data_IF_273446901391
#
_entry.id   IF_273446901391
#
_cell.length_a   1.000
_cell.length_b   1.000
_cell.length_c   1.000
_cell.angle_alpha   90.00
_cell.angle_beta   90.00
_cell.angle_gamma   90.00
#
_symmetry.space_group_name_H-M   'P 1'
#
loop_
_entity.id
_entity.type
_entity.pdbx_description
1 polymer ?
#
# COMPACT_ATOMS: atom_id res chain seq x y z
N UNK A 1 -4.88 23.35 7.90
CA UNK A 1 -5.11 22.58 7.32
C UNK A 1 -5.59 22.67 5.76
N UNK A 2 -4.87 23.43 4.67
CA UNK A 2 -5.35 22.93 3.35
C UNK A 2 -5.65 22.06 2.52
N UNK A 3 -6.40 21.44 2.04
CA UNK A 3 -6.24 20.34 1.51
C UNK A 3 -5.92 20.91 -0.08
N UNK A 4 -5.01 20.02 -0.55
CA UNK A 4 -3.62 20.04 -1.55
C UNK A 4 -4.72 19.84 -3.37
N UNK A 5 -5.69 19.92 -3.47
CA UNK A 5 -6.39 19.77 -4.76
C UNK A 5 -5.56 20.90 -5.95
N UNK A 6 -4.74 20.35 -6.48
CA UNK A 6 -3.46 21.64 -7.88
C UNK A 6 -2.90 20.66 -8.45
N UNK A 7 -2.95 19.11 -8.65
CA UNK A 7 -2.05 18.30 -9.20
C UNK A 7 -3.04 17.94 -10.10
N UNK A 8 -2.42 17.95 -11.58
CA UNK A 8 -3.09 17.31 -12.58
C UNK A 8 -3.33 15.95 -12.41
N UNK A 9 -4.34 15.08 -12.93
CA UNK A 9 -4.72 13.96 -12.46
C UNK A 9 -3.52 12.88 -12.18
N UNK A 10 -3.77 12.01 -11.42
CA UNK A 10 -2.42 10.93 -10.82
C UNK A 10 -2.17 10.19 -12.19
N UNK A 11 -1.35 9.96 -12.27
CA UNK A 11 -0.57 8.87 -13.42
C UNK A 11 -1.81 8.00 -12.88
N UNK A 12 -2.50 7.42 -13.77
CA UNK A 12 -3.09 6.05 -13.38
C UNK A 12 -1.94 4.96 -13.67
N UNK A 13 -1.32 4.48 -13.07
CA UNK A 13 -0.80 3.67 -13.54
C UNK A 13 -1.47 1.91 -13.15
N UNK A 14 -2.12 1.32 -13.79
CA UNK A 14 -2.80 0.06 -13.46
C UNK A 14 -1.17 -1.01 -13.52
N UNK A 15 -0.58 -0.99 -12.51
CA UNK A 15 0.38 -1.61 -11.83
C UNK A 15 -0.24 -2.70 -11.27
N UNK A 16 -0.99 -3.71 -11.59
CA UNK A 16 -1.68 -4.81 -10.80
C UNK A 16 -0.45 -5.66 -10.77
N UNK A 17 -0.01 -5.51 -9.21
CA UNK A 17 0.93 -6.20 -8.16
C UNK A 17 0.33 -7.24 -7.44
N UNK A 18 0.10 -8.47 -8.26
CA UNK A 18 -0.71 -9.81 -7.57
C UNK A 18 0.36 -10.32 -6.58
N UNK A 19 0.09 -9.49 -4.76
CA UNK A 19 1.10 -10.07 -3.63
C UNK A 19 0.02 -11.71 -3.71
N UNK A 20 0.98 -12.65 -3.53
CA UNK A 20 0.49 -13.75 -2.86
C UNK A 20 -0.12 -13.84 -1.68
N UNK A 21 -1.47 -13.06 -1.36
CA UNK A 21 -2.13 -13.52 -0.31
C UNK A 21 -2.21 -15.15 -0.20
N UNK A 22 -1.96 -15.58 0.96
CA UNK A 22 -2.36 -17.16 1.10
C UNK A 22 -3.40 -17.83 0.33
N UNK A 23 -3.30 -18.63 -1.17
CA UNK A 23 -4.16 -19.28 -1.75
C UNK A 23 -4.68 -20.14 -0.86
N UNK A 24 -6.14 -20.09 -0.03
CA UNK A 24 -6.83 -21.26 0.46
C UNK A 24 -6.67 -22.37 -0.44
N UNK A 25 -5.95 -23.23 -0.43
CA UNK A 25 -5.62 -24.12 -0.73
C UNK A 25 -5.59 -25.34 0.74
N UNK A 26 -6.50 -25.15 1.42
CA UNK A 26 -7.02 -26.13 2.28
C UNK A 26 -8.52 -27.00 1.99
N UNK A 27 -8.22 -27.71 0.83
CA UNK A 27 -9.03 -28.99 1.00
C UNK A 27 -8.24 -29.52 -0.05
N UNK A 28 -7.30 -30.55 0.21
CA UNK A 28 -7.35 -31.94 0.15
C UNK A 28 -6.03 -32.46 0.74
N UNK A 29 -5.81 -33.89 2.11
CA UNK A 29 -5.27 -34.61 1.97
C UNK A 29 -3.64 -34.36 1.80
N UNK A 30 -3.12 -34.68 2.94
CA UNK A 30 -1.55 -35.29 3.48
C UNK A 30 -0.47 -34.76 3.49
N UNK A 31 0.62 -34.49 4.20
CA UNK A 31 1.81 -34.40 4.17
C UNK A 31 2.50 -32.86 3.84
N UNK A 32 2.70 -32.31 5.13
CA UNK A 32 3.68 -31.46 5.15
C UNK A 32 4.40 -30.32 3.95
N UNK A 33 3.11 -29.39 4.05
CA UNK A 33 3.97 -28.34 3.37
C UNK A 33 4.88 -27.26 3.94
N UNK A 34 6.40 -27.68 3.26
CA UNK A 34 7.03 -27.16 3.61
C UNK A 34 6.65 -25.40 3.72
N UNK A 35 6.93 -24.70 4.45
CA UNK A 35 6.60 -23.05 3.91
C UNK A 35 7.31 -22.94 3.08
N UNK A 36 6.68 -22.38 1.47
CA UNK A 36 7.74 -21.76 0.72
C UNK A 36 7.94 -20.70 1.08
N UNK A 37 9.58 -20.24 1.95
CA UNK A 37 9.95 -19.38 2.22
C UNK A 37 10.55 -18.44 0.54
N UNK A 38 9.88 -18.16 0.03
CA UNK A 38 9.81 -17.48 -0.64
C UNK A 38 10.16 -15.65 -0.72
N UNK A 39 10.87 -15.41 -1.28
CA UNK A 39 11.66 -14.14 -0.34
C UNK A 39 11.05 -12.78 -0.82
N UNK A 40 10.10 -13.17 0.95
CA UNK A 40 8.74 -12.04 1.26
C UNK A 40 9.27 -10.85 1.47
N UNK A 41 8.91 -9.46 0.84
CA UNK A 41 9.38 -8.49 0.91
C UNK A 41 8.70 -8.14 2.44
N UNK A 42 9.40 -7.33 3.52
CA UNK A 42 8.90 -6.78 4.55
C UNK A 42 8.29 -6.03 4.18
N UNK A 43 7.80 -5.32 5.48
CA UNK A 43 7.14 -4.53 5.18
C UNK A 43 7.97 -3.17 5.54
N UNK A 44 9.01 -3.02 6.42
CA UNK A 44 10.60 -2.11 6.41
C UNK A 44 10.97 -1.74 5.19
N UNK A 45 11.58 -3.15 4.38
CA UNK A 45 12.21 -3.21 2.89
C UNK A 45 11.45 -2.58 1.63
N UNK A 46 10.00 -2.81 2.07
CA UNK A 46 8.70 -2.29 0.79
C UNK A 46 9.29 -0.87 0.81
N UNK A 47 9.11 -0.26 2.16
CA UNK A 47 8.70 1.57 2.50
C UNK A 47 10.04 2.30 2.17
N UNK A 48 11.22 1.37 2.23
CA UNK A 48 12.64 1.80 1.80
C UNK A 48 12.72 1.74 0.53
N UNK A 49 12.87 0.51 -0.22
CA UNK A 49 12.62 0.44 -1.86
C UNK A 49 11.74 1.57 -2.38
N UNK A 50 10.89 1.11 -1.73
CA UNK A 50 9.32 2.08 -2.26
C UNK A 50 10.01 3.93 -2.78
N UNK A 51 10.20 4.42 -1.43
CA UNK A 51 10.55 5.84 -1.32
C UNK A 51 11.53 6.07 -2.29
N UNK A 52 12.41 5.09 -2.89
CA UNK A 52 13.31 5.20 -4.24
C UNK A 52 13.34 5.42 -5.30
N UNK A 53 11.81 4.93 -5.54
CA UNK A 53 11.28 4.36 -7.02
C UNK A 53 10.77 5.73 -7.81
N UNK A 54 10.99 5.14 -8.93
CA UNK A 54 10.15 6.82 -10.02
C UNK A 54 8.88 5.74 -10.52
N UNK A 55 8.13 6.62 -10.96
CA UNK A 55 6.76 6.43 -11.95
C UNK A 55 7.17 5.80 -13.03
N UNK A 56 6.73 4.51 -13.27
CA UNK A 56 6.87 3.19 -14.29
C UNK A 56 5.97 4.15 -15.68
N UNK A 57 5.09 5.17 -15.39
CA UNK A 57 4.51 5.81 -16.39
C UNK A 57 5.18 6.39 -17.49
N UNK A 58 5.34 5.94 -18.97
CA UNK A 58 6.29 6.80 -20.05
C UNK A 58 6.22 8.23 -19.47
N UNK A 59 5.06 8.25 -19.41
CA UNK A 59 5.00 10.08 -19.47
C UNK A 59 5.34 10.62 -18.44
N UNK A 60 5.18 10.39 -17.51
CA UNK A 60 5.76 10.44 -16.24
C UNK A 60 7.31 10.27 -15.40
N UNK A 61 7.63 11.80 -15.25
CA UNK A 61 9.14 11.56 -14.95
C UNK A 61 9.43 11.67 -13.10
N UNK A 62 8.50 11.91 -12.45
CA UNK A 62 8.24 12.05 -11.11
C UNK A 62 8.16 11.07 -10.16
N UNK A 63 9.07 11.02 -9.49
CA UNK A 63 9.13 10.20 -8.21
C UNK A 63 7.65 9.59 -7.75
N UNK A 64 7.96 8.57 -6.77
CA UNK A 64 6.61 7.58 -6.26
C UNK A 64 6.29 8.97 -4.96
N UNK A 65 6.74 9.83 -4.63
CA UNK A 65 6.25 10.85 -3.54
C UNK A 65 5.66 11.62 -3.89
N UNK A 66 5.47 11.69 -5.44
CA UNK A 66 4.48 12.70 -5.85
C UNK A 66 2.94 11.78 -6.22
N UNK A 67 2.73 10.39 -5.71
CA UNK A 67 1.64 9.55 -6.45
C UNK A 67 1.15 8.51 -5.23
N UNK A 68 0.14 8.30 -5.03
CA UNK A 68 -0.12 7.23 -4.15
C UNK A 68 -0.62 5.71 -4.90
N UNK A 69 0.15 5.09 -3.88
CA UNK A 69 -0.28 3.44 -4.37
C UNK A 69 -0.87 3.27 -3.67
N UNK A 70 -2.00 2.55 -4.57
CA UNK A 70 -3.58 2.20 -3.97
C UNK A 70 -3.34 0.52 -4.45
N UNK A 71 -4.11 -0.07 -3.06
CA UNK A 71 -4.18 -1.45 -3.27
C UNK A 71 -5.84 -1.98 -3.02
N UNK A 72 -6.23 -2.85 -3.63
CA UNK A 72 -7.84 -3.20 -4.02
C UNK A 72 -8.42 -4.61 -3.16
N UNK A 73 -8.96 -4.55 -2.58
CA UNK A 73 -9.25 -5.75 -2.00
C UNK A 73 -10.75 -5.60 -1.69
N UNK A 74 -11.49 -6.48 -1.76
CA UNK A 74 -13.20 -6.63 -1.02
C UNK A 74 -14.10 -5.52 -1.22
N UNK A 75 -14.10 -4.61 -2.03
CA UNK A 75 -14.77 -3.72 -1.82
C UNK A 75 -13.94 -2.07 -1.26
N UNK A 76 -12.87 -2.25 -0.90
CA UNK A 76 -12.09 -1.31 -0.24
C UNK A 76 -10.75 -0.93 -1.25
N UNK A 77 -10.36 0.10 -0.81
CA UNK A 77 -9.36 0.92 -1.16
C UNK A 77 -8.11 0.73 0.04
N UNK A 78 -7.01 0.69 0.37
CA UNK A 78 -5.99 1.24 0.88
C UNK A 78 -5.20 2.19 -0.10
N UNK A 79 -4.91 3.57 0.16
CA UNK A 79 -4.12 4.20 -0.32
C UNK A 79 -2.82 4.28 0.38
N UNK A 80 -1.42 3.96 -0.13
CA UNK A 80 0.03 4.11 0.60
C UNK A 80 0.55 5.85 -0.35
N UNK A 81 0.48 6.62 0.83
CA UNK A 81 1.55 7.83 0.04
C UNK A 81 2.65 7.90 0.94
N UNK A 82 3.91 8.42 0.05
CA UNK A 82 5.12 8.85 1.34
C UNK A 82 5.22 10.20 0.87
N UNK A 83 5.72 10.65 1.96
CA UNK A 83 6.06 12.01 2.03
C UNK A 83 7.52 12.36 2.98
N UNK A 84 8.25 13.51 2.87
CA UNK A 84 9.52 14.08 3.14
C UNK A 84 8.95 14.40 4.60
N UNK A 85 9.61 13.89 5.88
CA UNK A 85 9.64 14.67 6.93
C UNK A 85 10.10 15.95 7.15
N UNK A 86 9.81 16.95 7.64
CA UNK A 86 10.18 18.36 7.70
C UNK A 86 11.77 17.80 8.19
N UNK A 87 12.63 18.71 8.49
CA UNK A 87 14.15 18.66 8.61
C UNK A 87 13.97 18.30 10.14
N UNK A 88 13.25 19.61 10.92
CA UNK A 88 12.64 19.38 12.66
C UNK A 88 11.37 18.50 12.62
N UNK A 89 11.51 17.54 12.71
CA UNK A 89 10.60 16.67 13.14
C UNK A 89 10.26 15.90 14.17
N UNK A 90 11.77 16.08 14.78
CA UNK A 90 11.81 15.75 16.36
C UNK A 90 12.11 14.00 16.16
N UNK A 91 11.72 13.35 15.45
CA UNK A 91 11.50 11.56 15.74
C UNK A 91 13.40 11.49 15.45
N UNK A 92 13.65 10.52 15.97
CA UNK A 92 15.57 9.96 16.06
C UNK A 92 15.44 9.52 14.63
N UNK A 93 16.14 9.52 14.50
CA UNK A 93 17.38 8.91 12.96
C UNK A 93 17.01 7.63 12.23
N UNK A 94 17.49 7.15 13.21
CA UNK A 94 17.38 5.46 13.23
C UNK A 94 15.92 4.59 13.82
N UNK A 95 15.32 3.55 13.39
CA UNK A 95 14.19 2.89 13.37
C UNK A 95 12.83 3.64 12.85
N UNK A 96 12.03 3.32 12.89
CA UNK A 96 10.76 2.59 12.31
C UNK A 96 9.71 3.66 13.60
N UNK A 97 8.98 4.43 13.46
CA UNK A 97 7.97 4.83 14.45
C UNK A 97 6.80 4.78 13.65
N UNK A 98 5.48 4.42 14.68
CA UNK A 98 4.11 5.05 13.86
C UNK A 98 3.39 6.07 14.94
N UNK A 99 1.97 6.77 14.20
CA UNK A 99 0.96 7.05 14.77
C UNK A 99 0.06 7.05 14.28
N UNK A 100 -1.27 7.52 14.80
CA UNK A 100 -2.28 7.39 13.83
C UNK A 100 -3.38 8.43 14.11
N UNK A 101 -4.11 8.82 13.25
CA UNK A 101 -4.84 10.22 13.51
C UNK A 101 -6.53 9.34 12.92
N UNK A 102 -7.40 9.23 13.88
CA UNK A 102 -8.61 8.74 14.05
C UNK A 102 -9.58 10.04 13.28
N UNK A 103 -10.55 9.37 12.30
CA UNK A 103 -11.41 10.53 11.78
C UNK A 103 -12.71 9.94 12.29
N UNK A 104 -12.66 9.79 13.18
CA UNK A 104 -14.14 9.89 14.03
C UNK A 104 -14.35 10.50 15.30
N UNK A 105 -12.68 10.44 16.04
CA UNK A 105 -12.57 11.05 17.08
C UNK A 105 -12.65 12.53 17.40
N UNK A 106 -12.69 12.99 18.33
CA UNK A 106 -12.58 15.03 17.98
C UNK A 106 -11.37 15.32 18.25
N UNK A 107 -11.23 16.92 18.03
CA UNK A 107 -9.91 16.77 17.97
C UNK A 107 -9.22 17.07 18.96
N UNK A 108 -9.31 16.64 20.16
CA UNK A 108 -8.67 16.74 21.22
C UNK A 108 -7.96 15.12 21.53
N UNK A 109 -8.57 14.43 20.99
CA UNK A 109 -8.12 12.83 20.89
C UNK A 109 -8.02 12.22 20.16
N UNK A 110 -8.09 13.28 18.69
CA UNK A 110 -7.36 12.34 17.19
C UNK A 110 -6.20 11.51 17.04
N UNK A 111 -5.79 12.26 17.41
CA UNK A 111 -3.74 11.97 17.18
C UNK A 111 -3.54 11.21 18.46
N UNK A 112 -3.16 10.12 17.90
CA UNK A 112 -2.58 9.27 18.88
C UNK A 112 -1.13 9.54 18.88
N UNK A 113 -0.31 9.06 20.31
CA UNK A 113 0.95 9.13 20.62
C UNK A 113 1.75 8.45 19.36
N UNK A 114 3.08 9.14 18.90
CA UNK A 114 4.77 9.01 18.50
C UNK A 114 4.93 7.62 18.97
N UNK A 115 4.99 6.40 18.34
CA UNK A 115 5.72 4.90 19.37
C UNK A 115 6.49 4.50 18.13
N UNK A 116 7.46 3.74 18.76
CA UNK A 116 7.89 2.42 18.43
C UNK A 116 7.20 1.39 17.20
N UNK A 117 7.34 1.43 16.33
CA UNK A 117 6.75 0.06 15.28
C UNK A 117 7.74 -0.88 15.59
N UNK A 118 6.45 -1.56 15.81
CA UNK A 118 7.60 -2.90 16.95
C UNK A 118 8.14 -4.28 15.84
N UNK A 119 9.21 -4.69 15.94
CA UNK A 119 10.20 -5.09 15.79
C UNK A 119 9.20 -6.35 14.43
N UNK A 120 8.83 -7.08 14.94
CA UNK A 120 6.77 -8.27 14.17
C UNK A 120 6.57 -7.77 13.63
N UNK A 121 6.43 -6.11 13.63
CA UNK A 121 5.41 -5.59 12.45
C UNK A 121 5.75 -4.76 11.98
N UNK A 122 7.48 -4.20 11.27
CA UNK A 122 8.25 -3.90 10.67
C UNK A 122 9.10 -5.35 10.20
N UNK A 123 9.34 -6.42 10.64
CA UNK A 123 9.49 -7.54 9.76
C UNK A 123 8.54 -8.43 9.31
N UNK A 124 7.10 -7.85 9.43
CA UNK A 124 5.98 -9.05 8.73
C UNK A 124 6.20 -8.76 7.53
N UNK A 125 6.18 -9.88 6.33
CA UNK A 125 5.75 -9.99 5.19
C UNK A 125 4.62 -8.83 4.54
N UNK A 126 4.95 -7.90 3.48
CA UNK A 126 4.18 -6.70 3.27
C UNK A 126 2.96 -7.51 2.79
N UNK A 127 2.55 -8.47 2.30
CA UNK A 127 1.13 -8.98 1.89
C UNK A 127 0.23 -9.26 3.34
N UNK A 128 1.06 -9.82 4.23
CA UNK A 128 0.34 -10.17 5.85
C UNK A 128 0.40 -9.10 6.27
N UNK A 129 0.84 -7.79 6.05
CA UNK A 129 0.69 -6.75 6.63
C UNK A 129 -0.81 -5.69 5.70
N UNK A 130 -1.16 -6.30 4.59
CA UNK A 130 -1.93 -5.70 3.81
C UNK A 130 -3.01 -6.28 4.02
N UNK A 131 -3.19 -7.43 4.28
CA UNK A 131 -4.08 -8.66 4.08
C UNK A 131 -5.05 -7.72 5.97
N UNK A 132 -4.20 -7.86 6.60
CA UNK A 132 -4.95 -6.91 8.27
C UNK A 132 -5.29 -5.63 8.05
N UNK A 133 -5.65 -5.17 7.28
CA UNK A 133 -6.10 -4.15 6.82
C UNK A 133 -7.46 -4.45 6.53
N UNK A 134 -7.64 -5.37 5.32
CA UNK A 134 -9.08 -5.57 4.89
C UNK A 134 -9.60 -6.48 5.49
N UNK A 135 -8.73 -7.46 6.96
CA UNK A 135 -9.63 -8.81 7.59
C UNK A 135 -9.71 -8.31 8.79
N UNK A 136 -8.58 -7.77 9.86
CA UNK A 136 -9.07 -7.07 11.03
C UNK A 136 -9.89 -5.98 11.16
N UNK A 137 -11.12 -6.47 11.91
CA UNK A 137 -12.23 -5.37 12.34
C UNK A 137 -11.95 -4.61 13.51
N UNK A 138 -11.52 -5.84 14.29
CA UNK A 138 -11.27 -5.72 16.09
C UNK A 138 -10.68 -5.35 16.60
N UNK A 139 -9.19 -5.03 15.54
CA UNK A 139 -7.88 -3.80 16.20
C UNK A 139 -8.74 -2.62 16.18
N UNK A 140 -8.19 -1.94 17.44
CA UNK A 140 -8.73 -1.03 18.07
C UNK A 140 -7.40 0.34 18.31
N UNK A 141 -7.10 0.88 18.81
CA UNK A 141 -5.87 2.47 19.40
C UNK A 141 -6.58 1.87 20.66
N UNK A 142 -5.11 2.09 21.60
CA UNK A 142 -5.51 2.04 22.71
C UNK A 142 -5.98 3.55 23.14
N UNK A 143 -5.57 4.75 22.33
CA UNK A 143 -6.30 5.94 22.46
C UNK A 143 -7.95 6.11 22.31
N UNK A 144 -8.24 4.92 21.96
CA UNK A 144 -10.15 4.98 21.34
C UNK A 144 -10.65 3.96 20.44
N UNK A 145 -11.79 3.69 21.05
CA UNK A 145 -12.67 2.66 20.92
C UNK A 145 -12.33 2.37 19.21
N UNK A 146 -12.46 2.83 18.64
CA UNK A 146 -12.30 3.27 16.68
C UNK A 146 -11.77 1.93 16.08
N UNK A 147 -11.87 1.39 15.03
CA UNK A 147 -11.44 0.44 13.89
C UNK A 147 -10.31 1.22 13.67
N UNK A 148 -8.53 0.61 14.29
CA UNK A 148 -7.84 1.15 13.72
C UNK A 148 -6.99 1.10 12.02
N UNK A 149 -7.54 0.16 11.91
CA UNK A 149 -7.44 -0.14 10.26
C UNK A 149 -8.66 0.90 9.29
N UNK A 150 -9.47 0.86 9.58
CA UNK A 150 -10.65 1.24 9.14
C UNK A 150 -10.86 2.93 9.30
N UNK A 151 -11.15 3.29 10.24
CA UNK A 151 -11.36 4.87 11.19
C UNK A 151 -10.31 5.71 11.14
N UNK A 152 -8.96 4.81 11.49
CA UNK A 152 -8.13 5.80 11.92
C UNK A 152 -6.76 5.93 10.39
N UNK A 153 -6.58 6.77 9.91
CA UNK A 153 -4.91 7.08 8.90
C UNK A 153 -3.63 7.04 9.91
N UNK A 154 -3.04 5.91 9.02
CA UNK A 154 -1.66 5.54 10.22
C UNK A 154 -0.59 5.80 9.20
N UNK A 155 0.40 6.60 10.07
CA UNK A 155 1.54 7.44 9.71
C UNK A 155 3.05 6.41 10.06
N UNK A 156 4.08 5.88 9.38
CA UNK A 156 4.76 5.40 9.30
C UNK A 156 6.22 5.71 9.27
N UNK A 157 7.20 6.33 9.57
CA UNK A 157 8.14 6.77 9.51
C UNK A 157 9.37 5.80 9.14
N UNK A 158 10.35 6.12 8.02
CA UNK A 158 11.06 5.41 7.42
C UNK A 158 12.43 6.24 6.85
N UNK A 159 13.44 6.39 7.84
CA UNK A 159 14.67 7.11 6.72
C UNK A 159 14.39 8.77 6.56
N UNK A 160 13.71 9.46 7.61
CA UNK A 160 13.18 10.88 7.11
C UNK A 160 12.33 11.05 6.24
N UNK A 161 11.45 10.00 5.55
CA UNK A 161 10.28 9.76 5.02
C UNK A 161 9.16 9.13 6.16
N UNK A 162 7.74 9.68 5.84
CA UNK A 162 6.95 8.93 6.34
C UNK A 162 5.45 8.46 5.54
N UNK A 163 5.48 7.84 6.05
CA UNK A 163 4.66 6.24 4.93
C UNK A 163 3.08 6.68 5.51
N UNK A 164 2.19 6.98 4.87
CA UNK A 164 0.42 7.30 5.36
C UNK A 164 -0.11 6.11 4.81
N UNK A 165 -0.93 5.36 5.40
CA UNK A 165 -1.92 4.41 5.00
C UNK A 165 -3.16 5.09 5.51
N UNK A 166 -4.43 4.89 4.26
CA UNK A 166 -5.70 5.15 4.62
C UNK A 166 -6.31 3.82 3.69
N UNK A 167 -7.08 3.77 4.51
CA UNK A 167 -8.54 2.74 4.43
C UNK A 167 -9.62 3.73 3.70
N UNK A 168 -10.40 3.02 2.74
CA UNK A 168 -11.58 3.57 2.17
C UNK A 168 -12.25 2.72 1.78
N UNK A 169 -13.65 2.38 1.71
CA UNK A 169 -14.72 1.86 1.27
C UNK A 169 -14.92 2.31 -0.73
N UNK A 170 -14.81 0.88 -1.14
CA UNK A 170 -15.25 1.74 -2.61
C UNK A 170 -16.20 1.24 -3.45
N UNK A 171 -16.50 1.31 -4.59
CA UNK A 171 -17.48 0.72 -5.45
C UNK A 171 -16.58 0.30 -6.29
N UNK A 172 -16.42 -0.98 -6.91
CA UNK A 172 -15.63 -1.50 -7.91
C UNK A 172 -16.89 -1.97 -8.72
N UNK A 173 -16.47 -1.32 -10.08
CA UNK A 173 -17.55 -1.42 -11.03
C UNK A 173 -17.39 -2.78 -11.84
N UNK A 174 -15.88 -2.80 -12.20
CA UNK A 174 -14.91 -3.23 -13.13
C UNK A 174 -13.80 -3.82 -12.67
N UNK A 175 -13.42 -4.87 -13.12
CA UNK A 175 -11.64 -5.28 -12.58
C UNK A 175 -11.61 -5.82 -13.93
N UNK A 176 -10.36 -5.23 -14.65
CA UNK A 176 -9.44 -6.49 -16.02
C UNK A 176 -8.33 -6.98 -14.81
N UNK A 177 -8.66 -8.22 -15.18
CA UNK A 177 -7.58 -9.29 -14.77
C UNK A 177 -5.99 -8.90 -15.97
N UNK A 178 -4.89 -9.03 -14.59
CA UNK A 178 -3.56 -8.86 -15.55
C UNK A 178 -3.69 -9.85 -16.80
N UNK A 179 -2.76 -9.19 -17.73
CA UNK A 179 -2.27 -9.60 -19.36
C UNK A 179 -1.85 -10.37 -18.48
N UNK A 180 -2.15 -11.96 -18.98
CA UNK A 180 -0.97 -12.86 -19.00
C UNK A 180 0.38 -12.49 -20.23
N UNK A 181 1.69 -12.68 -19.50
CA UNK A 181 3.05 -11.94 -20.07
C UNK A 181 3.27 -13.10 -21.09
N UNK A 182 2.28 -13.91 -21.24
CA UNK A 182 2.58 -14.33 -22.86
C UNK A 182 1.60 -13.90 -24.10
N UNK A 183 0.42 -13.10 -23.49
CA UNK A 183 -0.23 -12.18 -24.54
C UNK A 183 0.22 -10.98 -25.18
N UNK A 184 1.03 -10.44 -24.07
CA UNK A 184 1.82 -8.97 -24.74
C UNK A 184 2.79 -8.71 -25.74
N UNK A 185 3.72 -10.10 -26.17
CA UNK A 185 4.08 -10.52 -26.89
C UNK A 185 3.32 -10.47 -28.69
N UNK A 186 2.42 -10.88 -28.66
CA UNK A 186 1.43 -11.10 -29.67
C UNK A 186 1.13 -9.77 -29.99
N UNK A 187 0.62 -9.18 -29.50
CA UNK A 187 0.12 -7.90 -29.71
C UNK A 187 0.98 -6.93 -30.37
N UNK A 188 2.20 -6.74 -29.79
CA UNK A 188 3.43 -5.96 -30.64
C UNK A 188 3.86 -6.73 -31.97
N UNK A 189 3.00 -7.76 -32.50
CA UNK A 189 3.65 -8.73 -33.81
C UNK A 189 2.75 -8.33 -34.57
N UNK A 190 1.74 -8.16 -34.90
CA UNK A 190 0.18 -7.93 -35.50
C UNK A 190 0.69 -6.54 -36.33
N UNK A 191 1.58 -6.39 -37.52
CA UNK A 191 1.15 -5.62 -38.77
C UNK A 191 -0.07 -4.67 -38.75
N UNK A 192 0.18 -3.45 -39.08
CA UNK A 192 -0.91 -2.96 -39.45
C UNK A 192 -1.48 -3.18 -40.59
N UNK A 193 -3.04 -3.57 -40.83
CA UNK A 193 -4.01 -4.08 -41.88
C UNK A 193 -3.77 -2.92 -43.06
N UNK A 194 -3.03 -3.72 -43.85
CA UNK A 194 -2.91 -2.68 -45.16
C UNK A 194 -4.63 -2.61 -45.69
N UNK A 195 -4.82 -1.49 -45.60
CA UNK A 195 -6.26 -1.47 -46.41
C UNK A 195 -5.55 -1.34 -48.09
N UNK A 196 -6.15 -2.17 -48.41
CA UNK A 196 -6.43 -2.56 -50.65
C UNK A 196 -7.19 -1.83 -50.52
N UNK A 197 -7.18 -0.76 -51.24
CA UNK A 197 -7.80 0.18 -51.88
C UNK A 197 -8.22 -0.50 -53.31
#
# INVERSE_FOLDING_TARGET
WKRWDGHKAPCHVEAVRTFCCYTDQVEQGMQGVAERQDDCVTLSQFLQSHSRRRCTHPSCKEGVLRHEQAFYHRGARLSLRMQQLPSDHGLPSEGFFTWSFCQLCPPSQRTGPVIALSAATHNMPLARFLESYFYNTSACSRSCPHSLHRDQERFISCGGMVATLKFERCNVYSMTPPIAPQALGEQLQRPPATRQF
#
